data_IF_181716601604
#
_entry.id   IF_181716601604
#
_cell.length_a   1.000
_cell.length_b   1.000
_cell.length_c   1.000
_cell.angle_alpha   90.00
_cell.angle_beta   90.00
_cell.angle_gamma   90.00
#
_symmetry.space_group_name_H-M   'P 1'
#
loop_
_entity.id
_entity.type
_entity.pdbx_description
1 polymer ?
#
# COMPACT_ATOMS: atom_id res chain seq x y z
N UNK A 1 1.30 -9.28 55.29
CA UNK A 1 0.49 -8.04 54.35
C UNK A 1 1.69 -7.66 53.22
N UNK A 2 1.92 -8.23 52.26
CA UNK A 2 3.20 -7.85 51.59
C UNK A 2 2.81 -8.53 49.80
N UNK A 3 1.95 -9.58 49.63
CA UNK A 3 1.65 -10.59 48.50
C UNK A 3 0.44 -9.49 48.10
N UNK A 4 -0.50 -8.52 47.89
CA UNK A 4 -0.97 -8.14 47.35
C UNK A 4 -0.97 -6.60 46.71
N UNK A 5 0.21 -6.00 47.42
CA UNK A 5 0.36 -4.53 46.36
C UNK A 5 1.20 -4.83 45.37
N UNK A 6 1.78 -6.27 45.00
CA UNK A 6 2.74 -6.18 43.73
C UNK A 6 1.73 -6.83 42.67
N UNK A 7 0.78 -7.25 43.54
CA UNK A 7 -0.35 -7.80 41.91
C UNK A 7 -1.33 -6.91 41.50
N UNK A 8 -1.61 -5.77 42.07
CA UNK A 8 -2.11 -4.51 41.44
C UNK A 8 -1.41 -3.62 40.79
N UNK A 9 -0.28 -3.08 40.63
CA UNK A 9 0.63 -2.43 39.96
C UNK A 9 0.94 -3.10 38.35
N UNK A 10 0.50 -4.47 38.34
CA UNK A 10 0.79 -4.67 36.89
C UNK A 10 -0.28 -4.94 36.60
N UNK A 11 -1.74 -3.85 36.47
CA UNK A 11 -2.98 -4.11 36.13
C UNK A 11 -3.48 -2.59 35.35
N UNK A 12 -2.28 -1.45 35.58
CA UNK A 12 -2.85 -0.20 34.82
C UNK A 12 -1.96 0.59 34.46
N UNK A 13 -0.87 0.44 33.69
CA UNK A 13 -0.19 1.16 32.92
C UNK A 13 -0.51 0.15 31.40
N UNK A 14 -1.96 0.65 30.78
CA UNK A 14 -2.16 -0.07 29.51
C UNK A 14 -1.29 0.78 28.54
N UNK A 15 -0.43 0.39 28.27
CA UNK A 15 0.37 0.85 26.63
C UNK A 15 0.14 -0.21 25.36
N UNK A 16 -1.37 -0.17 25.61
CA UNK A 16 -1.88 -0.47 24.45
C UNK A 16 -1.58 0.16 23.01
N UNK A 17 -0.31 0.67 22.89
CA UNK A 17 0.00 1.20 21.50
C UNK A 17 0.27 -0.32 20.32
N UNK A 18 -0.72 0.05 19.96
CA UNK A 18 -1.35 -0.07 18.72
C UNK A 18 -0.60 -2.05 17.61
N UNK A 19 -1.88 -2.32 18.09
CA UNK A 19 -2.09 -3.40 17.12
C UNK A 19 -3.73 -3.00 16.60
N UNK A 20 -3.51 -2.49 15.97
CA UNK A 20 -4.44 -2.04 14.76
C UNK A 20 -3.75 -1.38 13.41
N UNK A 21 -3.44 -1.91 12.59
CA UNK A 21 -3.46 -1.25 11.03
C UNK A 21 -3.93 -2.82 10.56
N UNK A 22 -5.26 -1.87 10.03
CA UNK A 22 -5.90 -2.76 9.20
C UNK A 22 -5.84 -3.21 8.21
N UNK A 23 -5.35 -5.02 8.23
CA UNK A 23 -5.24 -5.37 7.17
C UNK A 23 -6.46 -6.01 6.63
N UNK A 24 -7.08 -4.95 5.64
CA UNK A 24 -7.62 -5.87 4.68
C UNK A 24 -6.72 -6.68 3.66
N UNK A 25 -6.73 -8.25 4.14
CA UNK A 25 -6.40 -9.26 3.53
C UNK A 25 -7.65 -9.42 2.47
N UNK A 26 -7.61 -8.59 1.40
CA UNK A 26 -8.34 -9.51 0.27
C UNK A 26 -7.73 -10.87 -0.04
N UNK A 27 -8.30 -11.74 0.76
CA UNK A 27 -8.11 -13.05 0.86
C UNK A 27 -8.28 -14.19 -0.86
N UNK A 28 -6.78 -13.17 -1.32
CA UNK A 28 -6.52 -13.89 -2.72
C UNK A 28 -6.49 -15.88 -2.21
N UNK A 29 -7.40 -16.68 -2.49
CA UNK A 29 -7.58 -18.10 -2.30
C UNK A 29 -6.28 -18.71 -2.83
N UNK A 30 -6.20 -19.59 -2.16
CA UNK A 30 -4.92 -20.03 -2.27
C UNK A 30 -5.52 -21.58 -2.85
N UNK A 31 -5.15 -21.72 -3.96
CA UNK A 31 -6.12 -23.00 -4.61
C UNK A 31 -4.76 -23.36 -5.46
N UNK A 32 -4.14 -24.80 -5.43
CA UNK A 32 -3.37 -25.21 -6.04
C UNK A 32 -2.18 -25.27 -6.67
N UNK A 33 -1.32 -25.76 -6.07
CA UNK A 33 0.03 -26.21 -6.56
C UNK A 33 -0.18 -27.06 -7.79
N UNK A 34 0.03 -26.29 -9.32
CA UNK A 34 1.02 -27.00 -10.61
C UNK A 34 1.89 -26.41 -11.22
N UNK A 35 2.72 -27.29 -11.28
CA UNK A 35 3.92 -26.33 -11.96
C UNK A 35 3.29 -26.09 -13.87
N UNK A 36 2.71 -25.21 -13.72
CA UNK A 36 2.25 -24.35 -15.34
C UNK A 36 3.35 -23.73 -15.55
N UNK A 37 4.24 -24.21 -16.54
CA UNK A 37 5.28 -23.55 -17.31
C UNK A 37 4.38 -21.89 -17.90
N UNK A 38 4.02 -21.08 -17.02
CA UNK A 38 3.45 -19.84 -17.55
C UNK A 38 4.36 -19.10 -18.29
N UNK A 39 4.50 -19.13 -19.50
CA UNK A 39 5.16 -18.16 -20.46
C UNK A 39 5.26 -17.06 -19.60
N UNK A 40 6.66 -16.48 -19.46
CA UNK A 40 7.04 -15.12 -18.37
C UNK A 40 6.46 -14.24 -19.42
N UNK A 41 6.00 -13.03 -18.50
CA UNK A 41 4.93 -11.92 -19.14
C UNK A 41 5.54 -11.35 -20.25
N UNK A 42 5.37 -11.28 -21.76
CA UNK A 42 5.45 -10.78 -22.80
C UNK A 42 6.26 -9.21 -22.33
N UNK A 43 4.74 -8.42 -21.65
CA UNK A 43 5.02 -7.06 -21.02
C UNK A 43 6.13 -6.47 -19.78
N UNK A 44 7.30 -6.26 -20.20
CA UNK A 44 8.00 -5.77 -19.17
C UNK A 44 7.80 -5.21 -17.99
N UNK A 45 6.49 -4.07 -17.92
CA UNK A 45 5.67 -3.96 -16.84
C UNK A 45 5.08 -4.48 -15.58
N UNK A 46 4.36 -5.91 -16.38
CA UNK A 46 3.79 -7.05 -15.78
C UNK A 46 4.66 -7.63 -15.01
N UNK A 47 6.40 -7.98 -16.20
CA UNK A 47 6.86 -8.86 -15.23
C UNK A 47 7.76 -8.28 -14.22
N UNK A 48 8.14 -6.94 -13.88
CA UNK A 48 8.52 -6.11 -13.12
C UNK A 48 7.33 -6.11 -12.04
N UNK A 49 6.26 -5.73 -12.03
CA UNK A 49 5.02 -6.51 -11.30
C UNK A 49 4.82 -7.14 -10.40
N UNK A 50 5.62 -8.12 -10.76
CA UNK A 50 5.17 -9.82 -10.67
C UNK A 50 6.44 -10.04 -9.99
N UNK A 51 7.55 -9.26 -9.96
CA UNK A 51 8.45 -9.61 -9.12
C UNK A 51 8.60 -8.95 -8.26
N UNK A 52 7.84 -7.78 -8.28
CA UNK A 52 7.50 -6.48 -6.56
C UNK A 52 6.71 -7.32 -5.48
N UNK A 53 5.23 -7.56 -6.82
CA UNK A 53 4.44 -9.16 -6.13
C UNK A 53 4.89 -9.98 -5.11
N UNK A 54 6.08 -11.03 -5.41
CA UNK A 54 6.97 -11.92 -5.35
C UNK A 54 7.62 -11.29 -3.59
N UNK A 55 8.38 -10.58 -4.35
CA UNK A 55 9.48 -9.76 -3.22
C UNK A 55 8.54 -9.44 -1.70
N UNK A 56 7.76 -9.01 -2.00
CA UNK A 56 6.71 -8.53 -0.74
C UNK A 56 6.00 -9.72 -0.27
N UNK A 57 5.47 -10.92 -1.12
CA UNK A 57 5.26 -12.22 -0.63
C UNK A 57 6.06 -12.47 0.37
N UNK A 58 7.10 -12.92 0.05
CA UNK A 58 8.46 -12.94 0.75
C UNK A 58 8.83 -11.89 1.79
N UNK A 59 8.73 -11.10 1.95
CA UNK A 59 9.07 -10.24 3.20
C UNK A 59 7.60 -10.63 3.71
N UNK A 60 6.58 -10.79 3.66
CA UNK A 60 5.57 -10.58 4.63
C UNK A 60 5.71 -12.49 5.22
N UNK A 61 6.08 -13.19 4.13
CA UNK A 61 6.27 -14.36 5.08
C UNK A 61 7.79 -14.75 5.90
N UNK A 62 8.89 -13.75 5.85
CA UNK A 62 9.66 -13.52 6.77
C UNK A 62 9.25 -13.01 8.01
N UNK A 63 8.50 -11.76 7.92
CA UNK A 63 8.00 -11.15 9.18
C UNK A 63 6.93 -11.91 9.69
N UNK A 64 6.01 -13.13 9.35
CA UNK A 64 5.27 -14.03 9.75
C UNK A 64 6.18 -15.05 10.70
N UNK A 65 7.01 -15.43 9.74
CA UNK A 65 8.02 -16.47 10.90
C UNK A 65 8.34 -15.98 11.58
N UNK A 66 8.84 -14.05 11.73
CA UNK A 66 9.27 -14.07 13.22
C UNK A 66 8.59 -13.43 13.99
N UNK A 67 7.61 -13.52 13.69
CA UNK A 67 6.39 -13.35 14.51
C UNK A 67 6.34 -13.76 16.14
N UNK A 68 6.57 -15.37 15.97
CA UNK A 68 6.54 -16.01 17.32
C UNK A 68 7.46 -15.94 18.25
N UNK A 69 8.37 -14.93 17.68
CA UNK A 69 9.70 -14.74 18.26
C UNK A 69 9.84 -13.28 19.08
N UNK A 70 9.17 -12.86 18.33
CA UNK A 70 8.67 -11.39 18.65
C UNK A 70 7.61 -11.40 19.68
N UNK A 71 6.39 -11.96 19.91
CA UNK A 71 5.51 -12.64 20.96
C UNK A 71 5.83 -12.89 22.19
N UNK A 72 6.91 -14.22 21.99
CA UNK A 72 7.43 -14.99 23.08
C UNK A 72 8.65 -15.36 22.77
N UNK A 73 9.86 -13.78 23.22
CA UNK A 73 11.16 -14.10 22.99
C UNK A 73 11.95 -15.00 23.99
N UNK A 74 11.38 -15.81 24.59
CA UNK A 74 11.69 -16.47 26.32
C UNK A 74 11.91 -17.94 25.62
N UNK A 75 11.22 -17.98 24.17
CA UNK A 75 11.64 -19.56 24.31
C UNK A 75 12.72 -19.44 22.87
N UNK A 76 13.45 -18.79 23.06
CA UNK A 76 14.10 -18.52 22.05
C UNK A 76 15.74 -17.73 21.99
N UNK A 77 16.83 -18.23 21.80
CA UNK A 77 18.28 -18.02 21.66
C UNK A 77 18.83 -16.25 21.23
N UNK A 78 19.30 -15.38 22.31
CA UNK A 78 19.28 -14.25 21.56
C UNK A 78 19.53 -13.91 20.25
N UNK A 79 20.95 -14.45 19.78
CA UNK A 79 21.57 -14.95 18.61
C UNK A 79 20.34 -15.39 17.30
N UNK A 80 19.60 -16.19 18.04
CA UNK A 80 18.30 -16.29 16.59
C UNK A 80 17.01 -15.07 16.51
N UNK A 81 16.69 -14.92 17.88
CA UNK A 81 16.29 -14.01 17.78
C UNK A 81 16.74 -12.53 16.69
N UNK A 82 17.77 -12.17 16.56
CA UNK A 82 18.79 -11.29 15.98
C UNK A 82 18.57 -11.51 14.59
N UNK A 83 19.22 -13.00 13.83
CA UNK A 83 19.18 -13.21 12.80
C UNK A 83 17.67 -13.24 12.42
N UNK A 84 17.03 -13.89 12.69
CA UNK A 84 15.59 -13.85 12.24
C UNK A 84 15.22 -12.44 11.98
N UNK A 85 15.53 -11.74 12.96
CA UNK A 85 15.06 -10.02 12.56
C UNK A 85 16.31 -9.12 11.33
N UNK A 86 17.08 -9.39 11.21
CA UNK A 86 17.95 -8.92 10.40
C UNK A 86 17.69 -10.01 8.73
N UNK A 87 17.33 -11.14 9.00
CA UNK A 87 16.54 -11.69 8.11
C UNK A 87 14.97 -11.05 6.83
N UNK A 88 14.73 -10.40 8.32
CA UNK A 88 13.46 -9.66 8.03
C UNK A 88 13.57 -7.84 7.11
N UNK A 89 14.71 -7.78 7.98
CA UNK A 89 15.36 -6.14 7.16
C UNK A 89 15.54 -6.46 6.23
N UNK A 90 17.31 -7.28 5.42
CA UNK A 90 17.29 -7.41 4.43
C UNK A 90 15.92 -7.97 3.21
N UNK A 91 14.99 -8.70 3.95
CA UNK A 91 14.13 -9.14 2.90
C UNK A 91 13.11 -7.56 2.92
N UNK A 92 13.05 -6.73 3.70
CA UNK A 92 11.98 -5.62 3.48
C UNK A 92 13.17 -4.72 2.57
N UNK A 93 14.50 -4.77 2.72
CA UNK A 93 15.03 -3.70 1.81
C UNK A 93 15.09 -4.40 0.20
N UNK A 94 14.75 -5.63 -0.03
CA UNK A 94 14.80 -6.18 -0.97
C UNK A 94 13.45 -5.77 -1.80
N UNK A 95 12.35 -6.31 -1.47
CA UNK A 95 11.29 -5.60 -1.24
C UNK A 95 10.76 -4.02 -1.80
N UNK A 96 11.39 -3.16 -1.21
CA UNK A 96 11.53 -1.62 -1.38
C UNK A 96 11.91 -1.17 -2.52
N UNK A 97 13.28 -1.91 -2.85
CA UNK A 97 13.98 -1.60 -3.84
C UNK A 97 13.28 -2.41 -5.27
N UNK A 98 12.55 -3.54 -5.13
CA UNK A 98 11.52 -4.29 -6.24
C UNK A 98 10.43 -2.98 -6.60
N UNK A 99 10.10 -2.67 -5.41
CA UNK A 99 9.41 -1.50 -5.25
C UNK A 99 9.07 -0.39 -5.85
N UNK A 100 10.07 0.18 -5.92
CA UNK A 100 10.86 1.33 -6.35
C UNK A 100 11.29 1.35 -8.17
N UNK A 101 12.02 0.06 -7.89
CA UNK A 101 12.20 -0.12 -9.99
C UNK A 101 11.09 -0.07 -10.38
N UNK A 102 9.88 -0.50 -9.65
CA UNK A 102 8.86 -0.80 -10.42
C UNK A 102 8.14 0.29 -11.29
N UNK A 103 8.26 1.68 -9.88
CA UNK A 103 7.75 2.69 -10.37
C UNK A 103 8.48 3.90 -10.89
N UNK A 104 10.28 3.24 -10.70
CA UNK A 104 10.92 4.25 -10.80
C UNK A 104 11.94 3.84 -11.86
N UNK A 105 11.52 2.78 -13.02
CA UNK A 105 12.87 2.16 -13.96
C UNK A 105 14.13 2.26 -14.16
N UNK A 106 15.21 1.70 -13.89
CA UNK A 106 16.89 1.29 -13.82
C UNK A 106 16.94 2.49 -15.23
N UNK A 107 16.41 2.04 -16.81
CA UNK A 107 16.36 3.06 -17.64
C UNK A 107 16.61 4.31 -17.59
N UNK A 108 15.76 4.97 -16.56
CA UNK A 108 15.23 6.44 -16.32
C UNK A 108 16.44 6.89 -15.45
N UNK A 109 16.84 6.23 -14.13
CA UNK A 109 17.89 7.15 -13.13
C UNK A 109 18.16 6.32 -11.95
N UNK A 110 19.71 6.29 -11.51
CA UNK A 110 19.74 5.99 -9.97
C UNK A 110 18.99 5.94 -9.05
N UNK A 111 18.61 4.88 -8.29
CA UNK A 111 17.77 5.00 -6.84
C UNK A 111 18.33 5.94 -6.20
N UNK A 112 18.02 6.72 -5.37
CA UNK A 112 18.70 7.70 -4.05
C UNK A 112 18.99 7.15 -3.25
N UNK A 113 20.28 7.70 -2.20
CA UNK A 113 21.18 6.77 -1.55
C UNK A 113 20.36 6.50 -0.62
N UNK A 114 19.28 6.62 0.11
CA UNK A 114 18.49 6.43 1.04
C UNK A 114 17.69 4.79 0.53
N UNK A 115 17.82 4.30 -0.84
CA UNK A 115 16.91 3.21 -1.17
C UNK A 115 18.60 2.29 -1.52
N UNK A 116 19.76 2.49 -0.68
CA UNK A 116 20.52 1.38 -1.50
C UNK A 116 20.19 0.14 -0.39
N UNK A 117 20.53 -1.59 -1.26
CA UNK A 117 20.51 -2.55 -0.59
C UNK A 117 21.67 -2.56 0.94
N UNK A 118 20.79 -2.97 2.06
CA UNK A 118 22.00 -2.73 3.28
C UNK A 118 22.22 -4.50 2.77
N UNK A 119 23.45 -4.29 3.36
CA UNK A 119 25.06 -4.97 3.00
C UNK A 119 24.48 -6.64 3.92
N UNK A 120 25.00 -7.58 3.55
CA UNK A 120 25.10 -9.27 4.12
C UNK A 120 25.98 -8.95 5.52
N UNK A 121 25.13 -9.41 6.25
CA UNK A 121 26.28 -9.47 7.48
C UNK A 121 27.71 -10.46 7.38
N UNK A 122 28.28 -9.70 7.05
CA UNK A 122 30.15 -10.63 7.26
C UNK A 122 30.14 -11.29 8.61
N UNK A 123 29.46 -11.35 9.42
CA UNK A 123 29.72 -12.09 11.12
C UNK A 123 28.48 -12.11 11.83
N UNK A 124 28.52 -12.14 12.92
CA UNK A 124 27.76 -12.55 13.96
C UNK A 124 26.70 -11.06 14.00
N UNK A 125 25.01 -11.17 13.99
CA UNK A 125 24.40 -10.30 13.81
C UNK A 125 24.15 -10.23 15.45
N UNK A 126 24.55 -8.56 15.62
CA UNK A 126 24.36 -7.87 17.21
C UNK A 126 23.47 -7.09 17.05
N UNK A 127 22.91 -7.06 17.98
CA UNK A 127 22.20 -5.87 18.46
C UNK A 127 22.64 -3.87 17.97
N UNK A 128 23.60 -3.96 17.54
CA UNK A 128 24.35 -2.95 17.45
C UNK A 128 24.09 -2.75 15.43
N UNK A 129 24.34 -3.91 15.18
CA UNK A 129 23.98 -4.27 13.57
C UNK A 129 22.17 -3.94 13.07
N UNK A 130 21.59 -4.75 13.73
CA UNK A 130 20.25 -4.76 13.82
C UNK A 130 19.71 -3.36 14.29
N UNK A 131 19.86 -2.57 14.91
CA UNK A 131 19.84 -1.02 15.23
C UNK A 131 20.00 -0.19 14.07
N UNK A 132 21.15 -0.48 13.14
CA UNK A 132 21.72 0.71 12.54
C UNK A 132 21.29 0.23 11.37
N UNK A 133 20.71 -0.92 10.97
CA UNK A 133 20.22 -1.95 9.77
C UNK A 133 18.85 -1.00 9.88
N UNK A 134 17.88 -1.34 10.73
CA UNK A 134 16.41 -0.68 11.23
C UNK A 134 16.68 1.03 10.62
N UNK A 135 17.75 1.47 11.43
CA UNK A 135 17.50 2.83 11.21
C UNK A 135 17.88 3.42 9.57
N UNK A 136 18.62 2.64 8.75
CA UNK A 136 18.31 2.61 7.34
C UNK A 136 17.35 2.26 6.59
N UNK A 137 16.61 1.19 6.93
CA UNK A 137 15.61 0.68 7.03
C UNK A 137 13.99 1.41 6.96
N UNK A 138 14.58 3.08 8.15
CA UNK A 138 13.39 3.53 8.40
C UNK A 138 13.61 4.77 7.32
N UNK A 139 15.15 5.10 6.68
CA UNK A 139 15.59 5.78 5.72
C UNK A 139 14.91 5.21 4.78
N UNK A 140 15.03 4.56 4.21
CA UNK A 140 14.15 3.18 2.80
C UNK A 140 12.38 3.82 2.73
N UNK A 141 11.97 3.27 3.67
CA UNK A 141 10.38 3.83 4.31
C UNK A 141 10.00 5.45 3.62
N UNK A 142 10.59 6.05 4.36
CA UNK A 142 10.53 7.53 4.18
C UNK A 142 10.87 7.61 2.42
N UNK A 143 11.98 7.23 2.42
CA UNK A 143 12.11 7.44 0.74
C UNK A 143 10.81 6.87 -0.19
N UNK A 144 10.94 5.73 0.34
CA UNK A 144 9.72 4.90 -0.98
C UNK A 144 8.52 5.55 -0.21
N UNK A 145 7.99 6.04 0.71
CA UNK A 145 6.65 6.25 0.63
C UNK A 145 6.73 8.16 -0.25
N UNK A 146 7.79 8.82 -0.27
CA UNK A 146 7.85 10.14 -1.44
C UNK A 146 7.62 9.50 -2.85
N UNK A 147 8.31 8.30 -2.93
CA UNK A 147 8.18 7.81 -4.33
C UNK A 147 6.96 7.72 -4.57
N UNK A 148 6.06 6.81 -3.63
CA UNK A 148 4.69 6.36 -3.59
C UNK A 148 3.60 7.32 -3.87
N UNK A 149 4.01 7.99 -3.23
CA UNK A 149 3.14 9.20 -3.11
C UNK A 149 2.81 10.43 -4.19
N UNK A 150 4.45 9.86 -5.48
CA UNK A 150 4.08 10.85 -6.65
C UNK A 150 3.85 9.76 -6.98
N UNK A 151 4.11 8.64 -7.55
CA UNK A 151 3.62 7.62 -8.51
C UNK A 151 2.23 7.25 -8.42
N UNK A 152 1.48 7.41 -7.34
CA UNK A 152 0.19 7.35 -6.92
C UNK A 152 -0.90 8.39 -7.15
N UNK A 153 -0.63 9.52 -6.72
CA UNK A 153 -1.23 10.48 -6.56
C UNK A 153 -0.96 11.98 -7.66
N UNK A 154 0.49 11.68 -7.79
CA UNK A 154 0.94 13.18 -8.89
C UNK A 154 1.46 13.98 -8.28
N UNK A 155 1.98 13.95 -6.68
CA UNK A 155 2.42 14.71 -5.91
C UNK A 155 3.80 15.09 -6.49
N UNK A 156 4.20 16.83 -6.56
CA UNK A 156 5.68 16.57 -6.55
C UNK A 156 6.54 16.40 -5.62
N UNK A 157 7.87 15.92 -6.39
CA UNK A 157 8.64 15.13 -6.03
C UNK A 157 10.11 15.49 -6.22
N UNK A 158 10.87 15.16 -5.31
CA UNK A 158 12.51 15.55 -5.33
C UNK A 158 12.95 14.73 -6.86
N UNK A 159 12.83 13.82 -6.90
CA UNK A 159 12.79 12.87 -7.70
C UNK A 159 11.68 12.70 -9.29
N UNK A 160 12.24 12.91 -10.27
CA UNK A 160 11.15 13.12 -11.89
C UNK A 160 10.41 12.08 -11.66
N UNK A 161 9.67 11.46 -10.59
CA UNK A 161 8.82 10.10 -10.88
C UNK A 161 7.74 10.43 -11.39
N UNK A 162 7.22 9.68 -12.81
CA UNK A 162 6.14 9.78 -13.42
C UNK A 162 4.41 8.74 -12.77
N UNK A 163 3.64 9.32 -12.72
CA UNK A 163 2.42 8.74 -12.38
C UNK A 163 1.97 7.11 -13.38
N UNK A 164 2.34 6.26 -11.73
CA UNK A 164 2.16 5.20 -12.15
C UNK A 164 0.69 4.66 -12.80
N UNK A 165 0.54 3.65 -13.95
CA UNK A 165 -0.26 3.63 -14.92
C UNK A 165 -0.64 1.88 -14.90
N UNK A 166 0.54 1.03 -14.39
CA UNK A 166 0.33 -0.09 -14.06
C UNK A 166 -0.14 -0.84 -13.66
N UNK A 167 0.03 -2.22 -13.10
CA UNK A 167 -0.76 -3.17 -12.23
C UNK A 167 -0.59 -2.80 -10.96
N UNK A 168 -1.50 -2.76 -9.77
CA UNK A 168 -1.56 -2.65 -8.72
C UNK A 168 -0.46 -3.13 -7.89
N UNK A 169 0.13 -2.14 -7.24
CA UNK A 169 1.22 -2.55 -6.87
C UNK A 169 0.98 -1.77 -5.17
N UNK A 170 1.87 -2.77 -3.85
CA UNK A 170 1.39 -2.80 -2.70
C UNK A 170 2.88 -2.28 -2.41
N UNK A 171 3.28 -0.91 -1.51
CA UNK A 171 4.23 -0.62 -1.06
C UNK A 171 4.55 -1.52 0.35
N UNK A 172 5.65 -2.34 0.20
CA UNK A 172 6.02 -3.33 1.69
C UNK A 172 5.68 -2.25 3.06
N UNK A 173 5.26 -2.82 3.89
CA UNK A 173 4.72 -2.41 5.25
C UNK A 173 6.03 -2.11 5.66
N UNK A 174 6.04 -1.04 6.33
CA UNK A 174 7.51 -0.73 7.86
C UNK A 174 7.38 -1.62 8.37
N UNK A 175 9.02 -2.76 8.80
CA UNK A 175 9.47 -3.68 9.58
C UNK A 175 9.02 -3.07 11.29
N UNK A 176 8.59 -4.12 11.97
CA UNK A 176 8.55 -4.26 13.34
C UNK A 176 9.75 -3.53 14.01
N UNK A 177 9.44 -3.22 15.06
CA UNK A 177 10.96 -2.64 16.27
C UNK A 177 11.89 -3.40 16.34
N UNK A 178 13.36 -3.06 16.41
CA UNK A 178 14.21 -3.80 17.19
C UNK A 178 13.77 -5.07 18.03
N UNK A 179 13.89 -6.42 18.42
CA UNK A 179 13.91 -6.87 19.40
C UNK A 179 15.03 -6.70 20.27
N UNK A 180 15.03 -7.46 21.53
CA UNK A 180 15.21 -7.42 22.75
C UNK A 180 16.08 -6.20 22.71
N UNK A 181 15.50 -5.08 22.87
CA UNK A 181 15.45 -3.79 23.26
C UNK A 181 14.92 -3.00 24.94
N UNK A 182 15.88 -2.94 25.41
CA UNK A 182 15.55 -1.85 26.63
C UNK A 182 14.48 -0.91 26.58
N UNK A 183 13.91 -0.68 26.99
CA UNK A 183 13.31 0.55 26.78
C UNK A 183 13.66 1.98 27.40
N UNK A 184 14.55 1.45 27.96
CA UNK A 184 15.37 3.05 28.67
C UNK A 184 16.74 2.83 28.01
N UNK A 185 16.98 2.44 26.93
CA UNK A 185 17.99 2.44 25.87
C UNK A 185 18.01 3.88 25.25
N UNK A 186 18.50 4.77 25.25
CA UNK A 186 18.53 5.94 24.36
C UNK A 186 18.71 5.86 23.08
N UNK A 187 19.43 4.38 22.82
CA UNK A 187 19.31 4.24 21.16
C UNK A 187 18.22 3.86 20.74
N UNK A 188 17.17 2.99 21.41
CA UNK A 188 15.93 2.45 21.75
C UNK A 188 14.84 3.35 21.29
N UNK A 189 14.75 4.12 22.33
CA UNK A 189 14.31 5.23 22.37
C UNK A 189 14.07 6.36 20.81
N UNK A 190 15.69 6.57 20.71
CA UNK A 190 15.37 7.17 19.19
C UNK A 190 15.02 6.54 17.94
N UNK A 191 14.95 4.95 18.33
CA UNK A 191 14.12 4.45 17.06
C UNK A 191 13.08 3.89 17.08
N UNK A 192 12.04 3.96 18.07
CA UNK A 192 10.78 4.24 18.78
C UNK A 192 10.26 5.73 18.17
N UNK A 193 10.91 6.56 18.25
CA UNK A 193 10.96 8.54 18.56
C UNK A 193 10.79 8.66 16.67
N UNK A 194 11.91 8.25 15.49
CA UNK A 194 11.82 7.89 14.25
C UNK A 194 10.80 7.00 13.30
N UNK A 195 10.81 5.62 14.14
CA UNK A 195 9.38 5.11 13.52
C UNK A 195 8.18 5.68 13.70
N UNK A 196 8.05 6.19 15.45
CA UNK A 196 6.72 7.34 15.67
C UNK A 196 6.04 8.33 14.32
N UNK A 197 7.52 9.21 14.58
CA UNK A 197 7.49 10.00 13.19
C UNK A 197 7.40 9.98 11.98
N UNK A 198 7.92 9.40 11.61
CA UNK A 198 7.38 8.70 9.89
C UNK A 198 6.17 7.91 10.11
N UNK A 199 5.41 7.32 10.91
CA UNK A 199 3.95 7.01 11.20
C UNK A 199 2.97 7.71 11.24
N UNK A 200 3.39 9.14 11.99
CA UNK A 200 2.37 9.65 12.09
C UNK A 200 2.78 11.18 10.75
N UNK A 201 4.05 11.17 10.04
CA UNK A 201 3.69 11.87 8.81
C UNK A 201 2.98 11.11 7.66
N UNK A 202 3.19 9.59 7.35
CA UNK A 202 2.66 9.08 6.71
C UNK A 202 0.78 8.95 7.03
N UNK A 203 0.31 9.21 7.92
CA UNK A 203 -0.54 9.09 8.15
C UNK A 203 -1.23 10.21 8.30
N UNK A 204 -0.62 11.58 8.44
CA UNK A 204 -0.97 12.91 7.91
C UNK A 204 -1.12 12.93 6.49
N UNK A 205 -0.40 12.65 5.83
CA UNK A 205 -0.26 12.47 4.27
C UNK A 205 -1.86 12.14 3.46
N UNK A 206 -1.99 10.32 4.41
CA UNK A 206 -2.99 9.79 3.81
C UNK A 206 -4.12 10.33 3.69
N UNK A 207 -4.29 11.03 5.14
CA UNK A 207 -5.67 12.02 4.97
C UNK A 207 -5.74 13.57 4.83
N UNK A 208 -4.48 13.93 4.22
CA UNK A 208 -4.88 14.72 3.26
C UNK A 208 -5.29 14.64 2.09
N UNK A 209 -4.62 13.25 1.34
CA UNK A 209 -5.46 12.91 0.12
C UNK A 209 -6.65 12.83 0.41
N UNK A 210 -7.19 11.73 1.45
CA UNK A 210 -8.30 11.58 1.52
C UNK A 210 -9.66 12.48 1.72
N UNK A 211 -9.26 13.89 2.51
CA UNK A 211 -9.42 15.44 2.86
C UNK A 211 -10.10 16.04 1.06
N UNK A 212 -8.56 16.00 0.03
CA UNK A 212 -8.55 16.08 -1.14
C UNK A 212 -9.62 15.46 -2.27
N UNK A 213 -9.41 14.54 -2.16
CA UNK A 213 -10.55 13.10 -2.58
C UNK A 213 -12.01 13.55 -2.40
N UNK A 214 -12.09 14.07 -1.03
CA UNK A 214 -13.48 13.76 -0.54
C UNK A 214 -14.03 15.34 -1.20
N UNK A 215 -13.06 16.12 -0.99
CA UNK A 215 -13.49 17.76 -1.67
C UNK A 215 -13.86 17.69 -3.35
N UNK A 216 -12.89 17.23 -4.19
CA UNK A 216 -13.44 16.97 -5.34
C UNK A 216 -14.81 16.26 -5.40
N UNK A 217 -15.03 15.38 -5.07
CA UNK A 217 -16.31 14.74 -5.26
C UNK A 217 -17.29 15.68 -4.72
N UNK A 218 -17.38 16.66 -3.69
CA UNK A 218 -18.23 17.04 -2.77
C UNK A 218 -18.76 18.38 -4.26
N UNK A 219 -17.47 18.91 -4.59
CA UNK A 219 -17.55 19.79 -5.88
C UNK A 219 -17.91 19.48 -7.19
N UNK A 220 -17.98 18.23 -7.59
CA UNK A 220 -18.46 17.76 -8.30
C UNK A 220 -19.83 17.48 -8.24
N UNK A 221 -20.46 16.87 -7.18
CA UNK A 221 -21.48 16.60 -6.43
C UNK A 221 -22.35 17.98 -6.70
N UNK A 222 -21.51 19.40 -6.06
CA UNK A 222 -22.38 20.65 -6.18
C UNK A 222 -22.51 21.16 -7.79
N UNK A 223 -21.37 20.82 -8.71
CA UNK A 223 -21.37 21.34 -10.09
C UNK A 223 -22.42 20.46 -10.65
N UNK A 224 -22.74 19.22 -10.04
CA UNK A 224 -23.92 17.86 -10.76
C UNK A 224 -24.90 18.44 -10.60
N UNK A 225 -25.47 19.54 -9.06
CA UNK A 225 -26.37 19.99 -8.50
C UNK A 225 -26.74 21.70 -9.64
N UNK A 226 -26.08 21.99 -9.62
CA UNK A 226 -26.24 23.40 -10.44
C UNK A 226 -26.45 23.17 -11.88
N UNK A 227 -26.03 21.97 -12.60
CA UNK A 227 -26.06 21.66 -13.82
C UNK A 227 -26.94 20.14 -14.17
N UNK A 228 -28.18 20.16 -13.50
CA UNK A 228 -28.74 19.20 -13.74
C UNK A 228 -28.75 18.24 -15.37
N UNK A 229 -28.41 16.98 -15.20
CA UNK A 229 -28.32 16.12 -16.66
C UNK A 229 -30.32 16.28 -17.02
N UNK A 230 -30.33 16.78 -18.26
CA UNK A 230 -31.83 16.98 -18.64
C UNK A 230 -32.28 18.03 -18.62
N UNK A 231 -31.35 19.79 -18.57
CA UNK A 231 -31.74 20.56 -18.81
C UNK A 231 -32.01 21.49 -20.57
N UNK A 232 -30.85 20.18 -21.38
CA UNK A 232 -30.93 20.80 -22.40
C UNK A 232 -30.68 18.98 -23.52
N UNK A 233 -31.37 18.09 -22.60
CA UNK A 233 -31.56 16.66 -23.54
C UNK A 233 -32.95 16.95 -24.57
N UNK A 234 -33.77 18.19 -24.36
CA UNK A 234 -34.47 18.57 -25.53
C UNK A 234 -33.96 19.01 -26.64
N UNK A 235 -32.85 19.78 -26.91
CA UNK A 235 -31.80 20.58 -27.20
C UNK A 235 -31.21 19.34 -28.43
N UNK A 236 -31.08 19.43 -29.88
CA UNK A 236 -29.90 18.88 -30.72
C UNK A 236 -28.60 19.64 -30.54
N UNK A 237 -27.40 18.58 -29.68
CA UNK A 237 -26.30 19.11 -29.63
C UNK A 237 -25.64 19.68 -31.38
N UNK A 238 -26.20 19.33 -32.47
CA UNK A 238 -25.78 19.70 -33.62
C UNK A 238 -26.12 21.11 -34.36
N UNK A 239 -27.48 21.44 -34.07
CA UNK A 239 -28.59 22.69 -34.54
C UNK A 239 -28.49 23.43 -33.15
N UNK A 240 -28.09 23.22 -32.13
CA UNK A 240 -28.92 24.59 -30.89
C UNK A 240 -30.40 24.41 -30.71
N UNK A 241 -31.28 23.57 -31.83
CA UNK A 241 -32.53 23.73 -31.25
C UNK A 241 -33.43 22.24 -31.32
N UNK A 242 -34.05 22.84 -30.21
CA UNK A 242 -35.05 21.71 -29.37
C UNK A 242 -35.31 20.29 -30.47
N UNK A 243 -35.31 19.14 -30.19
CA UNK A 243 -35.42 17.42 -31.22
C UNK A 243 -37.24 17.92 -31.83
N UNK A 244 -36.74 17.69 -33.14
CA UNK A 244 -38.23 17.35 -33.99
C UNK A 244 -39.20 16.58 -33.24
N UNK A 245 -40.62 16.86 -32.85
CA UNK A 245 -41.68 15.83 -32.41
C UNK A 245 -40.91 14.87 -33.24
N UNK A 246 -41.20 13.72 -32.26
CA UNK A 246 -41.22 12.10 -33.14
C UNK A 246 -42.11 12.41 -34.25
N UNK A 247 -41.96 11.63 -35.30
CA UNK A 247 -43.08 11.70 -36.55
C UNK A 247 -43.95 10.22 -35.83
N UNK A 248 -45.50 10.60 -34.98
CA UNK A 248 -46.06 9.72 -34.83
C UNK A 248 -46.42 9.07 -36.23
N UNK A 249 -45.66 7.87 -36.74
CA UNK A 249 -46.16 6.86 -37.89
C UNK A 249 -47.68 6.60 -37.18
N UNK A 250 -48.91 6.97 -37.49
CA UNK A 250 -49.95 6.47 -37.50
C UNK A 250 -50.09 5.21 -38.15
N UNK A 251 -49.23 4.25 -37.52
CA UNK A 251 -49.47 2.68 -38.26
C UNK A 251 -51.23 2.44 -38.61
N UNK A 252 -51.48 2.73 -39.71
CA UNK A 252 -52.87 2.74 -40.16
C UNK A 252 -53.28 0.93 -39.99
N UNK A 253 -54.24 0.19 -39.77
CA UNK A 253 -54.42 -1.23 -39.47
C UNK A 253 -55.52 -1.42 -40.61
N UNK A 254 -55.34 -2.38 -41.54
CA UNK A 254 -56.64 -2.28 -42.37
C UNK A 254 -57.04 -4.08 -42.17
N UNK A 255 -58.13 -4.65 -42.45
CA UNK A 255 -58.91 -5.00 -41.92
C UNK A 255 -58.69 -6.05 -43.53
N UNK A 256 -57.87 -7.33 -43.46
CA UNK A 256 -57.85 -8.56 -44.56
C UNK A 256 -58.39 -9.93 -44.26
N UNK A 257 -58.93 -10.59 -44.23
CA UNK A 257 -59.51 -11.35 -44.46
C UNK A 257 -59.60 -12.11 -42.89
N UNK A 258 -60.09 -11.05 -42.20
CA UNK A 258 -60.56 -11.49 -40.43
C UNK A 258 -59.21 -10.71 -39.53
N UNK A 259 -58.01 -10.42 -40.41
CA UNK A 259 -56.85 -10.07 -39.16
C UNK A 259 -56.45 -8.87 -39.43
N UNK A 260 -55.86 -7.61 -38.35
CA UNK A 260 -55.07 -7.01 -38.77
C UNK A 260 -53.92 -6.64 -39.13
N UNK A 261 -53.52 -6.05 -40.49
CA UNK A 261 -52.44 -5.94 -41.09
C UNK A 261 -52.27 -4.67 -41.39
N UNK A 262 -50.77 -4.39 -41.22
CA UNK A 262 -50.25 -3.05 -41.58
C UNK A 262 -50.58 -2.61 -42.82
N UNK A 263 -51.46 -1.02 -42.78
CA UNK A 263 -50.66 -0.71 -43.86
C UNK A 263 -50.34 1.01 -43.71
#
# INVERSE_FOLDING_TARGET
MVNQMIADMSRQRSLLVRATVGILLVASVFSGCAPLSASAPTDPQQRSAAEQRNANALYSQKVLAYKPMFENPGGYGRAQILEAYEAVLQQYSAAAIAYARTIYPEARQTLPPSLQPLPTPSGPVTLAVVNRDYEHVLGMDAALWEMNMAAKFGRPSKLPIPKYTGPVLIMPPAPPLPPLQDVRDPKFARLVTMTKKLDDAQKADLAREQAAIEQQYADQAAWRARHPTGQYDHIDPRTGLPYAPPQQETQRWCMMGGGRVPC
#
